data_IF_757833066347
#
_entry.id   IF_757833066347
#
_cell.length_a   1.000
_cell.length_b   1.000
_cell.length_c   1.000
_cell.angle_alpha   90.00
_cell.angle_beta   90.00
_cell.angle_gamma   90.00
#
_symmetry.space_group_name_H-M   'P 1'
#
loop_
_entity.id
_entity.type
_entity.pdbx_description
1 polymer ?
#
# COMPACT_ATOMS: atom_id res chain seq x y z
N UNK A 1 46.47 10.78 -1.00
CA UNK A 1 46.74 10.31 0.06
C UNK A 1 45.31 9.09 1.13
N UNK A 2 46.17 8.53 1.48
CA UNK A 2 45.62 6.98 2.02
C UNK A 2 45.30 7.18 3.00
N UNK A 3 44.11 8.06 3.39
CA UNK A 3 43.66 7.89 5.18
C UNK A 3 43.93 6.36 5.67
N UNK A 4 44.67 6.20 6.37
CA UNK A 4 45.02 4.83 7.66
C UNK A 4 43.79 5.30 8.62
N UNK A 5 42.89 5.63 8.70
CA UNK A 5 42.15 5.70 10.32
C UNK A 5 42.31 4.18 10.68
N UNK A 6 42.08 4.86 12.28
CA UNK A 6 42.57 3.03 12.76
C UNK A 6 41.19 2.36 13.04
N UNK A 7 41.55 1.53 13.87
CA UNK A 7 40.26 0.49 13.61
C UNK A 7 39.53 0.59 14.38
N UNK A 8 39.13 1.29 15.33
CA UNK A 8 38.67 1.86 16.18
C UNK A 8 37.97 3.40 15.74
N UNK A 9 38.54 3.73 14.68
CA UNK A 9 37.45 5.21 14.15
C UNK A 9 36.84 4.31 13.31
N UNK A 10 37.19 3.35 12.49
CA UNK A 10 36.24 2.74 11.05
C UNK A 10 34.91 1.85 12.20
N UNK A 11 35.66 1.22 13.66
CA UNK A 11 34.45 0.51 14.41
C UNK A 11 33.30 1.48 14.64
N UNK A 12 33.89 2.59 15.13
CA UNK A 12 32.85 3.77 15.16
C UNK A 12 31.90 4.25 14.68
N UNK A 13 32.42 4.60 13.10
CA UNK A 13 31.47 4.64 12.08
C UNK A 13 30.91 3.77 12.22
N UNK A 14 31.12 2.37 12.18
CA UNK A 14 30.20 1.19 11.65
C UNK A 14 28.55 1.02 12.93
N UNK A 15 29.34 1.63 13.87
CA UNK A 15 28.63 1.56 14.82
C UNK A 15 27.32 2.69 15.34
N UNK A 16 27.99 4.11 14.61
CA UNK A 16 26.81 5.27 14.50
C UNK A 16 26.13 4.53 13.53
N UNK A 17 26.77 4.36 12.47
CA UNK A 17 25.81 4.05 11.08
C UNK A 17 24.60 3.16 11.02
N UNK A 18 25.02 1.84 11.93
CA UNK A 18 24.23 0.59 12.46
C UNK A 18 23.06 1.45 13.63
N UNK A 19 23.23 2.17 14.43
CA UNK A 19 22.57 2.94 15.31
C UNK A 19 21.72 3.87 14.52
N UNK A 20 21.97 4.55 14.01
CA UNK A 20 21.14 5.55 12.86
C UNK A 20 19.97 4.72 11.83
N UNK A 21 20.82 3.23 11.49
CA UNK A 21 19.41 2.77 10.33
C UNK A 21 18.38 1.97 11.32
N UNK A 22 19.20 1.29 13.13
CA UNK A 22 18.17 1.45 13.52
C UNK A 22 16.83 2.01 13.64
N UNK A 23 17.53 3.23 14.24
CA UNK A 23 16.08 4.25 13.98
C UNK A 23 15.65 4.58 13.25
N UNK A 24 15.75 4.45 11.91
CA UNK A 24 15.19 4.38 10.30
C UNK A 24 14.30 2.92 10.69
N UNK A 25 14.73 1.86 10.58
CA UNK A 25 13.55 0.83 10.83
C UNK A 25 12.58 0.91 11.79
N UNK A 26 13.04 1.29 13.28
CA UNK A 26 11.95 1.41 14.26
C UNK A 26 11.09 2.50 13.88
N UNK A 27 11.15 3.39 13.13
CA UNK A 27 9.82 4.04 12.80
C UNK A 27 9.16 3.27 12.13
N UNK A 28 8.21 2.84 12.47
CA UNK A 28 7.26 1.81 11.29
C UNK A 28 6.77 3.14 10.12
N UNK A 29 7.11 2.54 8.98
CA UNK A 29 6.46 3.32 7.85
C UNK A 29 5.30 3.21 8.08
N UNK A 30 4.66 3.98 8.02
CA UNK A 30 3.12 4.34 8.03
C UNK A 30 2.59 3.52 6.55
N UNK A 31 2.20 2.16 7.15
CA UNK A 31 1.90 1.31 6.18
C UNK A 31 0.70 1.77 4.75
N UNK A 32 1.35 1.36 3.64
CA UNK A 32 0.85 1.89 2.99
C UNK A 32 -0.17 1.74 2.57
N UNK A 33 -1.51 3.03 2.81
CA UNK A 33 -2.68 3.21 2.77
C UNK A 33 -3.40 2.10 2.12
N UNK A 34 -2.87 2.10 0.23
CA UNK A 34 -3.29 1.20 -0.35
C UNK A 34 -3.36 -0.69 0.10
N UNK A 35 -1.98 -0.99 0.74
CA UNK A 35 -2.00 -2.19 1.48
C UNK A 35 -2.55 -1.84 2.33
N UNK A 36 -3.46 -1.40 3.36
CA UNK A 36 -4.38 -1.51 3.97
C UNK A 36 -5.40 -1.84 3.44
N UNK A 37 -6.13 -1.35 2.16
CA UNK A 37 -7.13 -1.73 1.93
C UNK A 37 -7.26 -2.60 0.93
N UNK A 38 -6.42 -3.26 0.42
CA UNK A 38 -6.52 -4.11 -0.65
C UNK A 38 -6.98 -5.73 -0.27
N UNK A 39 -7.83 -6.18 -0.76
CA UNK A 39 -8.57 -7.10 -0.37
C UNK A 39 -9.77 -6.70 0.67
N UNK A 40 -10.16 -5.80 1.18
CA UNK A 40 -11.06 -5.20 1.43
C UNK A 40 -12.65 -5.70 1.10
N UNK A 41 -12.37 -6.23 -0.06
CA UNK A 41 -13.80 -6.59 -0.56
C UNK A 41 -13.78 -8.06 -1.91
N UNK A 42 -12.42 -8.74 -1.06
CA UNK A 42 -11.86 -9.81 -1.78
C UNK A 42 -13.08 -11.06 -1.45
N UNK A 43 -13.68 -11.25 -0.52
CA UNK A 43 -15.22 -11.90 -0.78
C UNK A 43 -16.30 -11.57 -0.10
N UNK A 44 -16.49 -10.27 -0.79
CA UNK A 44 -17.89 -9.32 -0.44
C UNK A 44 -18.87 -9.82 -1.72
N UNK A 45 -20.02 -10.53 -1.29
CA UNK A 45 -20.85 -11.19 -2.46
C UNK A 45 -21.39 -9.66 -3.29
N UNK A 46 -21.64 -8.52 -1.88
CA UNK A 46 -22.67 -7.60 -2.99
C UNK A 46 -21.26 -6.87 -3.63
N UNK A 47 -20.33 -6.70 -3.43
CA UNK A 47 -19.31 -5.69 -4.31
C UNK A 47 -19.55 -6.56 -6.43
N UNK A 48 -19.73 -8.55 -6.09
CA UNK A 48 -19.80 -8.53 -7.61
C UNK A 48 -21.21 -8.12 -8.39
N UNK A 49 -22.00 -7.90 -7.53
CA UNK A 49 -23.23 -6.56 -8.09
C UNK A 49 -22.94 -5.93 -8.53
N UNK A 50 -22.22 -4.58 -7.54
CA UNK A 50 -21.79 -4.04 -7.68
C UNK A 50 -21.08 -3.81 -9.07
N UNK A 51 -20.15 -4.62 -9.75
CA UNK A 51 -19.17 -5.00 -10.65
C UNK A 51 -20.17 -5.16 -11.70
N UNK A 52 -20.65 -6.53 -11.60
CA UNK A 52 -21.96 -6.56 -12.93
C UNK A 52 -22.75 -5.05 -13.13
N UNK A 53 -23.11 -4.92 -12.62
CA UNK A 53 -23.93 -3.18 -12.48
C UNK A 53 -23.28 -2.37 -13.19
N UNK A 54 -21.60 -1.70 -12.70
CA UNK A 54 -21.07 -0.95 -13.38
C UNK A 54 -20.82 -1.00 -15.00
N UNK A 55 -20.69 -2.95 -15.41
CA UNK A 55 -20.03 -3.31 -16.39
C UNK A 55 -21.56 -3.53 -17.49
N UNK A 56 -22.76 -3.45 -16.76
CA UNK A 56 -23.73 -3.36 -18.18
C UNK A 56 -24.25 -1.69 -18.12
N UNK A 57 -23.96 -1.07 -17.38
CA UNK A 57 -23.82 0.77 -17.91
C UNK A 57 -22.93 1.10 -18.60
N UNK A 58 -22.02 0.83 -18.53
CA UNK A 58 -20.68 0.87 -19.73
C UNK A 58 -20.91 0.50 -21.06
N UNK A 59 -21.72 -0.72 -20.91
CA UNK A 59 -22.06 -1.75 -22.44
C UNK A 59 -23.40 -0.79 -22.47
N UNK A 60 -24.19 -0.21 -22.44
CA UNK A 60 -25.14 1.08 -22.66
C UNK A 60 -26.38 -0.12 -22.34
N UNK A 61 -26.59 -0.97 -21.35
CA UNK A 61 -27.80 -1.54 -20.82
C UNK A 61 -28.85 -0.95 -20.35
N UNK A 62 -29.56 -0.42 -20.93
CA UNK A 62 -30.74 0.44 -20.98
C UNK A 62 -31.51 0.24 -19.58
N UNK A 63 -31.32 -1.12 -19.86
CA UNK A 63 -32.70 -1.91 -18.80
C UNK A 63 -32.39 -1.98 -17.30
N UNK A 64 -31.11 -1.39 -17.14
CA UNK A 64 -30.47 -1.18 -15.96
C UNK A 64 -30.78 -0.08 -15.46
N UNK A 65 -31.25 0.81 -16.13
CA UNK A 65 -31.38 2.52 -15.60
C UNK A 65 -32.86 2.47 -15.31
N UNK A 66 -33.55 1.44 -16.04
CA UNK A 66 -34.92 1.43 -15.78
C UNK A 66 -35.27 0.52 -14.33
N UNK A 67 -34.75 -0.08 -13.94
CA UNK A 67 -34.53 -0.24 -12.84
C UNK A 67 -34.36 -0.07 -11.26
N UNK A 68 -33.22 0.78 -11.95
CA UNK A 68 -32.54 2.03 -10.73
C UNK A 68 -33.98 3.54 -10.61
N UNK A 69 -34.69 3.34 -11.85
CA UNK A 69 -36.12 4.63 -11.78
C UNK A 69 -37.22 3.94 -10.63
N UNK A 70 -36.93 3.06 -10.66
CA UNK A 70 -38.45 2.43 -9.70
C UNK A 70 -38.46 1.76 -8.04
N UNK A 71 -37.07 2.07 -8.13
CA UNK A 71 -36.59 2.62 -6.26
C UNK A 71 -36.55 3.82 -6.02
#
# INVERSE_FOLDING_TARGET
MTINTSLEERLTAIEAAIAQLQKQVSTPQPMNWLQQITGTFKDEPAFEEVLAYGRAIRQGDESILEISRLL
#
